data_IF_841289153509
#
_entry.id   IF_841289153509
#
_cell.length_a   1.000
_cell.length_b   1.000
_cell.length_c   1.000
_cell.angle_alpha   90.00
_cell.angle_beta   90.00
_cell.angle_gamma   90.00
#
_symmetry.space_group_name_H-M   'P 1'
#
loop_
_entity.id
_entity.type
_entity.pdbx_description
1 polymer ?
#
# COMPACT_ATOMS: atom_id res chain seq x y z
N UNK A 1 3.63 -9.95 -21.18
CA UNK A 1 2.50 -9.86 -20.12
C UNK A 1 3.27 -9.02 -18.62
N UNK A 2 3.51 -8.14 -18.31
CA UNK A 2 4.50 -7.28 -17.18
C UNK A 2 2.90 -7.43 -16.40
N UNK A 3 2.73 -8.00 -15.41
CA UNK A 3 2.14 -7.79 -14.23
C UNK A 3 2.63 -7.32 -13.06
N UNK A 4 3.42 -6.20 -13.31
CA UNK A 4 4.07 -5.13 -11.60
C UNK A 4 3.16 -3.79 -12.07
N UNK A 5 2.77 -3.34 -10.57
CA UNK A 5 1.57 -1.90 -10.86
C UNK A 5 3.18 -0.89 -10.72
N UNK A 6 2.32 -0.20 -11.26
CA UNK A 6 3.68 1.33 -11.26
C UNK A 6 4.16 1.49 -12.72
N UNK A 7 4.36 2.85 -12.91
CA UNK A 7 5.01 3.34 -13.74
C UNK A 7 6.59 3.23 -13.71
N UNK A 8 7.12 3.16 -12.19
CA UNK A 8 8.51 3.41 -11.98
C UNK A 8 8.63 1.67 -12.56
N UNK A 9 7.64 0.51 -11.95
CA UNK A 9 8.54 -0.75 -12.30
C UNK A 9 8.42 -0.74 -13.99
N UNK A 10 7.80 0.25 -14.66
CA UNK A 10 8.31 -0.14 -16.32
C UNK A 10 9.84 0.77 -16.30
N UNK A 11 10.08 1.79 -15.74
CA UNK A 11 11.31 2.03 -16.03
C UNK A 11 12.22 1.65 -15.34
N UNK A 12 12.03 0.56 -14.72
CA UNK A 12 12.92 -0.39 -13.70
C UNK A 12 13.28 -1.59 -14.54
N UNK A 13 11.84 -2.08 -15.38
CA UNK A 13 12.37 -3.24 -16.35
C UNK A 13 13.20 -2.88 -17.81
N UNK A 14 12.97 -1.61 -18.15
CA UNK A 14 13.57 -0.80 -19.32
C UNK A 14 15.05 -1.25 -19.03
N UNK A 15 15.34 -0.62 -17.79
CA UNK A 15 17.05 -0.88 -17.44
C UNK A 15 17.38 -2.10 -16.94
N UNK A 16 16.76 -3.20 -16.92
CA UNK A 16 16.84 -4.25 -16.34
C UNK A 16 17.19 -4.78 -17.77
N UNK A 17 16.23 -4.94 -18.93
CA UNK A 17 16.06 -5.45 -20.40
C UNK A 17 17.47 -4.97 -20.67
N UNK A 18 17.60 -3.50 -21.06
CA UNK A 18 19.10 -2.78 -21.70
C UNK A 18 20.06 -3.64 -20.70
N UNK A 19 20.56 -3.79 -19.47
CA UNK A 19 21.56 -4.12 -18.96
C UNK A 19 21.69 -5.43 -19.65
N UNK A 20 20.55 -6.77 -19.82
CA UNK A 20 20.34 -7.77 -20.16
C UNK A 20 21.02 -7.76 -21.61
N UNK A 21 20.24 -7.22 -22.44
CA UNK A 21 21.08 -7.14 -23.74
C UNK A 21 22.29 -6.73 -23.62
N UNK A 22 22.86 -6.18 -22.81
CA UNK A 22 24.32 -5.65 -23.09
C UNK A 22 25.15 -6.81 -22.80
N UNK A 23 24.53 -7.30 -22.18
CA UNK A 23 25.43 -8.62 -21.50
C UNK A 23 25.35 -10.11 -22.51
N UNK A 24 24.52 -9.84 -23.42
CA UNK A 24 24.29 -10.49 -24.69
C UNK A 24 23.03 -11.89 -24.50
N UNK A 25 22.04 -11.38 -23.28
CA UNK A 25 20.71 -12.04 -23.45
C UNK A 25 20.01 -11.36 -24.29
N UNK A 26 19.40 -12.53 -24.85
CA UNK A 26 18.36 -12.50 -26.57
C UNK A 26 17.16 -11.92 -25.42
N UNK A 27 16.37 -11.12 -26.73
CA UNK A 27 15.02 -10.99 -26.53
C UNK A 27 14.21 -11.97 -25.91
N UNK A 28 14.24 -13.14 -26.06
CA UNK A 28 13.38 -14.57 -25.44
C UNK A 28 13.57 -14.44 -24.85
N UNK A 29 15.07 -14.79 -24.34
CA UNK A 29 15.19 -14.91 -22.78
C UNK A 29 14.68 -14.05 -21.52
N UNK A 30 14.87 -12.48 -22.64
CA UNK A 30 14.36 -11.64 -21.38
C UNK A 30 12.27 -12.02 -21.05
N UNK A 31 11.94 -12.14 -22.91
CA UNK A 31 10.66 -12.45 -22.63
C UNK A 31 9.82 -13.76 -21.64
N UNK A 32 10.70 -14.85 -21.46
CA UNK A 32 10.29 -15.60 -20.49
C UNK A 32 10.51 -15.44 -19.27
N UNK A 33 11.85 -14.68 -19.05
CA UNK A 33 12.71 -14.49 -17.63
C UNK A 33 10.52 -13.37 -16.66
N UNK A 34 10.58 -12.56 -17.81
CA UNK A 34 9.33 -11.75 -17.58
C UNK A 34 8.10 -12.39 -17.30
N UNK A 35 7.61 -13.27 -17.99
CA UNK A 35 6.32 -13.99 -18.23
C UNK A 35 6.62 -14.38 -16.41
N UNK A 36 8.01 -15.19 -16.01
CA UNK A 36 7.34 -16.13 -14.74
C UNK A 36 8.23 -14.86 -13.62
N UNK A 37 8.22 -13.81 -13.78
CA UNK A 37 8.59 -12.92 -12.74
C UNK A 37 8.07 -12.68 -12.00
N UNK A 38 7.58 -12.92 -10.40
CA UNK A 38 7.18 -12.89 -9.68
C UNK A 38 6.69 -11.53 -8.94
N UNK A 39 6.19 -10.56 -8.38
CA UNK A 39 6.08 -9.41 -7.24
C UNK A 39 6.99 -9.81 -6.53
N UNK A 40 7.88 -8.84 -5.44
CA UNK A 40 8.47 -9.02 -4.48
C UNK A 40 7.36 -8.63 -3.38
N UNK A 41 7.17 -9.33 -2.84
CA UNK A 41 6.93 -9.13 -1.26
C UNK A 41 6.31 -8.06 -0.28
N UNK A 42 5.36 -7.41 -0.22
CA UNK A 42 5.12 -6.51 0.18
C UNK A 42 5.76 -4.85 -0.38
N UNK A 43 5.50 -5.43 -1.66
CA UNK A 43 5.90 -4.20 -2.76
C UNK A 43 4.40 -4.35 -3.80
N UNK A 44 3.61 -3.16 -3.25
CA UNK A 44 2.41 -3.48 -4.02
C UNK A 44 1.40 -4.99 -4.36
N UNK A 45 2.01 -5.88 -2.92
CA UNK A 45 1.47 -7.08 -3.27
C UNK A 45 -0.18 -7.47 -3.11
N UNK A 46 -0.52 -7.78 -4.28
CA UNK A 46 -2.28 -7.97 -4.07
C UNK A 46 -2.30 -9.33 -3.22
N UNK A 47 -3.09 -8.65 -2.33
CA UNK A 47 -3.23 -10.23 -1.45
C UNK A 47 -4.93 -10.61 -1.30
N UNK A 48 -5.82 -9.78 -1.66
CA UNK A 48 -7.01 -9.94 -1.97
C UNK A 48 -7.82 -9.67 -2.96
N UNK A 49 -8.16 -9.94 -3.78
CA UNK A 49 -8.85 -9.46 -5.22
C UNK A 49 -9.95 -10.55 -5.66
N UNK A 50 -11.13 -9.69 -5.87
CA UNK A 50 -12.65 -10.14 -6.61
C UNK A 50 -12.71 -9.22 -7.70
N UNK A 51 -13.68 -9.41 -7.72
CA UNK A 51 -14.24 -8.66 -9.69
C UNK A 51 -14.40 -7.30 -9.17
N UNK A 52 -14.79 -6.64 -8.19
CA UNK A 52 -15.17 -4.97 -7.63
C UNK A 52 -13.71 -4.36 -6.79
N UNK A 53 -12.98 -5.00 -6.18
CA UNK A 53 -12.59 -5.19 -4.90
C UNK A 53 -11.39 -5.46 -4.57
N UNK A 54 -10.25 -5.23 -4.23
CA UNK A 54 -8.40 -5.04 -3.76
C UNK A 54 -8.05 -4.87 -2.87
N UNK A 55 -7.13 -5.79 -1.87
CA UNK A 55 -6.32 -5.78 -0.82
C UNK A 55 -5.07 -5.37 -1.54
N UNK A 56 -4.26 -4.34 -0.62
CA UNK A 56 -2.93 -4.29 -1.83
C UNK A 56 -1.92 -3.79 -0.21
N UNK A 57 -0.47 -4.91 -0.23
CA UNK A 57 -0.01 -5.18 0.66
C UNK A 57 1.17 -3.79 0.40
N UNK A 58 1.54 -3.00 0.75
CA UNK A 58 2.95 -1.99 0.42
C UNK A 58 3.49 -1.79 1.52
N UNK A 59 3.64 -2.61 2.57
CA UNK A 59 4.33 -2.77 3.91
C UNK A 59 5.69 -2.09 3.71
N UNK A 60 6.48 -2.17 2.71
CA UNK A 60 8.06 -1.77 2.08
C UNK A 60 7.76 -0.20 1.93
N UNK A 61 7.10 0.47 1.83
CA UNK A 61 6.52 1.72 1.55
C UNK A 61 6.95 2.45 3.54
N UNK A 62 7.91 2.60 3.50
CA UNK A 62 8.28 2.84 4.63
C UNK A 62 9.07 4.68 4.85
N UNK A 63 8.39 5.08 4.07
CA UNK A 63 8.17 6.60 4.02
C UNK A 63 7.18 7.30 3.11
N UNK A 64 7.59 8.44 2.70
CA UNK A 64 6.65 8.86 2.56
C UNK A 64 6.29 9.57 0.77
N UNK A 65 7.71 8.83 0.49
CA UNK A 65 8.09 9.45 -1.06
C UNK A 65 7.62 7.53 -1.59
N UNK A 66 8.13 6.14 -0.63
CA UNK A 66 7.75 4.85 -0.88
C UNK A 66 6.06 5.19 -0.80
N UNK A 67 5.38 5.67 -0.21
CA UNK A 67 3.77 5.12 -0.06
C UNK A 67 3.39 6.26 -1.34
N UNK A 68 3.36 7.59 -1.72
CA UNK A 68 3.44 8.34 -2.80
C UNK A 68 3.32 7.35 -3.82
N UNK A 69 4.06 7.02 -4.69
CA UNK A 69 4.79 5.88 -5.32
C UNK A 69 3.33 4.55 -5.10
N UNK A 70 2.98 4.03 -4.49
CA UNK A 70 2.01 3.15 -4.19
C UNK A 70 0.49 3.84 -4.08
N UNK A 71 0.54 5.18 -3.98
CA UNK A 71 -0.83 5.84 -3.96
C UNK A 71 -1.22 6.11 -5.27
N UNK A 72 -0.07 6.79 -6.05
CA UNK A 72 -0.31 7.24 -7.65
C UNK A 72 -0.30 5.87 -8.32
N UNK A 73 0.36 4.49 -7.74
CA UNK A 73 0.15 3.44 -8.85
C UNK A 73 -1.27 2.71 -8.72
N UNK A 74 -2.06 2.49 -7.92
CA UNK A 74 -3.60 2.58 -7.91
C UNK A 74 -4.63 3.11 -8.59
N UNK A 75 -4.79 3.01 -9.07
CA UNK A 75 -6.33 3.93 -9.97
C UNK A 75 -7.24 4.40 -9.55
N UNK A 76 -8.01 2.85 -8.75
CA UNK A 76 -9.12 2.88 -8.30
C UNK A 76 -9.50 3.54 -7.26
N UNK A 77 -10.73 4.35 -6.97
CA UNK A 77 -11.26 4.74 -5.52
C UNK A 77 -10.42 4.28 -4.35
N UNK A 78 -9.97 4.41 -3.55
CA UNK A 78 -9.13 3.26 -2.15
C UNK A 78 -9.36 4.16 -0.86
N UNK A 79 -9.00 3.47 0.22
CA UNK A 79 -8.88 3.69 1.40
C UNK A 79 -7.01 3.54 1.81
N UNK A 80 -6.59 4.42 2.23
CA UNK A 80 -5.01 3.97 2.82
C UNK A 80 -4.87 3.64 4.15
N UNK A 81 -4.37 3.14 4.60
CA UNK A 81 -3.81 2.61 6.02
C UNK A 81 -2.43 3.03 5.79
N UNK A 82 -2.07 3.69 7.13
CA UNK A 82 -0.63 4.49 7.36
C UNK A 82 -0.52 4.79 8.26
N UNK A 83 0.89 4.49 8.96
CA UNK A 83 1.49 4.68 10.08
C UNK A 83 2.91 3.84 10.48
N UNK A 84 3.05 4.21 12.17
CA UNK A 84 4.22 3.54 12.25
C UNK A 84 5.17 4.38 13.14
N UNK A 85 6.59 4.47 13.32
CA UNK A 85 7.60 5.54 13.44
C UNK A 85 7.42 6.10 12.12
N UNK A 86 7.01 7.32 12.50
CA UNK A 86 7.20 8.33 11.37
C UNK A 86 9.08 8.79 11.15
N UNK A 87 9.41 8.72 9.73
CA UNK A 87 10.64 9.76 9.58
C UNK A 87 10.60 10.74 8.72
N UNK A 88 11.81 11.86 8.95
CA UNK A 88 11.87 12.81 8.18
C UNK A 88 11.26 12.76 6.40
N UNK A 89 10.67 13.79 5.86
CA UNK A 89 10.34 13.80 4.47
C UNK A 89 9.20 15.16 4.24
N UNK A 90 9.36 15.12 2.67
CA UNK A 90 8.05 15.70 2.44
C UNK A 90 6.85 15.85 3.01
N UNK A 91 6.08 15.39 4.17
CA UNK A 91 4.98 15.21 4.35
C UNK A 91 3.45 15.64 3.59
N UNK A 92 3.82 17.08 2.98
CA UNK A 92 2.85 18.15 2.31
C UNK A 92 2.58 17.50 1.38
N UNK A 93 2.94 17.10 0.10
CA UNK A 93 3.49 16.25 -1.24
C UNK A 93 2.49 14.80 -0.85
N UNK A 94 2.97 14.27 0.33
CA UNK A 94 1.77 12.81 0.31
C UNK A 94 0.62 13.19 1.21
N UNK A 95 0.22 14.26 1.60
CA UNK A 95 -1.27 14.91 2.16
C UNK A 95 -1.74 15.61 1.40
N UNK A 96 -1.44 16.04 0.31
CA UNK A 96 -2.49 16.62 -0.86
C UNK A 96 -2.49 15.24 -2.17
N UNK A 97 -1.61 14.46 -2.02
CA UNK A 97 -2.01 13.33 -2.95
C UNK A 97 -3.07 12.30 -2.48
N UNK A 98 -2.85 12.32 -0.70
CA UNK A 98 -3.76 11.82 -0.24
C UNK A 98 -5.10 12.27 -0.27
N UNK A 99 -5.60 13.45 0.02
CA UNK A 99 -6.43 14.31 -0.15
C UNK A 99 -7.44 14.06 -1.64
N UNK A 100 -6.34 14.05 -3.08
CA UNK A 100 -6.83 13.97 -4.19
C UNK A 100 -7.49 12.68 -4.67
N UNK A 101 -6.64 11.15 -4.32
CA UNK A 101 -6.92 9.99 -4.39
C UNK A 101 -7.32 9.13 -3.47
N UNK A 102 -7.45 9.32 -2.29
CA UNK A 102 -8.47 8.13 -1.32
C UNK A 102 -9.40 9.36 -0.60
N UNK A 103 -10.35 8.20 -0.39
CA UNK A 103 -11.19 8.06 0.41
C UNK A 103 -11.16 8.63 1.87
N UNK A 104 -10.69 8.00 2.37
CA UNK A 104 -10.48 8.24 3.80
C UNK A 104 -8.83 7.49 4.10
N UNK A 105 -8.18 8.01 5.27
CA UNK A 105 -6.95 7.61 5.54
C UNK A 105 -7.50 6.91 6.82
N UNK A 106 -6.73 5.70 7.05
CA UNK A 106 -6.77 4.89 8.56
C UNK A 106 -5.51 4.99 9.00
N UNK A 107 -5.09 5.54 10.34
CA UNK A 107 -3.71 5.39 10.74
C UNK A 107 -3.43 5.09 12.15
N UNK A 108 -1.88 4.33 12.25
CA UNK A 108 -1.96 3.02 13.55
C UNK A 108 -0.14 3.95 13.91
N UNK A 109 -0.02 2.99 14.90
CA UNK A 109 0.96 2.77 15.66
C UNK A 109 1.75 4.77 16.22
N UNK A 110 2.74 4.70 16.59
CA UNK A 110 3.48 5.75 17.60
C UNK A 110 3.02 6.73 16.66
N UNK A 111 3.27 7.39 15.52
CA UNK A 111 2.67 8.59 14.59
C UNK A 111 1.63 9.17 14.21
N UNK A 112 0.57 7.77 14.73
CA UNK A 112 -0.92 7.92 13.95
C UNK A 112 -1.31 9.79 14.18
N UNK A 113 -1.24 10.25 15.66
CA UNK A 113 -1.73 11.15 16.01
C UNK A 113 -1.27 12.35 15.38
N UNK A 114 0.28 12.66 15.19
CA UNK A 114 1.02 13.31 14.85
C UNK A 114 0.71 13.63 13.29
N UNK A 115 0.12 12.49 12.52
CA UNK A 115 0.14 12.52 11.49
C UNK A 115 -1.31 13.07 10.75
N UNK A 116 -2.22 12.69 11.69
CA UNK A 116 -3.67 12.95 11.99
C UNK A 116 -3.64 14.88 12.02
N UNK A 117 -2.71 15.65 13.08
CA UNK A 117 -2.41 16.79 13.40
C UNK A 117 -2.08 17.28 11.77
N UNK A 118 -0.73 16.21 11.41
CA UNK A 118 0.03 17.19 9.91
C UNK A 118 -1.37 17.29 9.17
N UNK A 119 -2.39 16.81 8.50
CA UNK A 119 -2.79 16.02 7.85
C UNK A 119 -4.31 17.42 7.94
N UNK A 120 -4.36 17.58 9.46
CA UNK A 120 -5.33 18.50 9.28
C UNK A 120 -4.95 20.30 9.46
N UNK A 121 -3.50 20.24 9.91
CA UNK A 121 -2.89 21.51 9.27
C UNK A 121 -3.10 21.89 7.61
N UNK A 122 -2.91 21.22 6.87
CA UNK A 122 -3.55 21.03 5.36
C UNK A 122 -5.04 21.65 5.05
N UNK A 123 -5.73 21.92 5.92
CA UNK A 123 -7.37 21.81 5.49
C UNK A 123 -7.97 20.88 4.70
N UNK A 124 -7.26 19.96 4.23
CA UNK A 124 -7.70 19.30 3.46
C UNK A 124 -9.15 17.89 4.50
N UNK A 125 -10.46 18.59 3.87
CA UNK A 125 -11.49 17.50 4.28
C UNK A 125 -11.55 15.76 3.58
N UNK A 126 -10.66 15.40 4.42
CA UNK A 126 -10.67 13.74 4.13
C UNK A 126 -10.92 13.20 5.42
N UNK A 127 -11.85 12.15 5.54
CA UNK A 127 -11.97 11.30 6.74
C UNK A 127 -10.55 10.56 7.26
N UNK A 128 -10.23 11.11 8.59
CA UNK A 128 -9.21 10.36 9.04
C UNK A 128 -9.67 9.23 10.53
N UNK A 129 -9.03 8.35 10.57
CA UNK A 129 -9.21 7.41 11.77
C UNK A 129 -7.64 6.90 12.39
N UNK A 130 -7.66 7.09 13.90
CA UNK A 130 -6.30 6.18 14.49
C UNK A 130 -6.58 5.17 14.96
N UNK A 131 -5.93 4.51 15.21
CA UNK A 131 -5.76 3.51 15.98
C UNK A 131 -4.24 3.10 16.83
N UNK A 132 -4.52 2.93 17.85
CA UNK A 132 -3.07 2.00 18.63
C UNK A 132 -2.39 1.38 17.63
N UNK A 133 -3.20 0.26 16.99
CA UNK A 133 -2.02 -1.16 16.36
C UNK A 133 -2.79 -1.52 14.97
N UNK A 134 -2.63 -2.35 14.60
CA UNK A 134 -2.87 -3.10 12.96
C UNK A 134 -4.28 -4.00 13.41
N UNK A 135 -4.15 -4.32 14.35
CA UNK A 135 -5.41 -5.76 14.72
C UNK A 135 -6.80 -4.73 14.99
N UNK A 136 -6.42 -3.59 15.40
CA UNK A 136 -7.58 -2.46 15.68
C UNK A 136 -8.11 -2.26 14.86
N UNK A 137 -7.57 -1.78 13.67
CA UNK A 137 -8.64 -1.03 12.60
C UNK A 137 -9.20 -2.35 11.69
N UNK A 138 -8.32 -3.29 11.31
CA UNK A 138 -8.63 -4.37 9.94
C UNK A 138 -10.05 -4.15 10.00
N UNK A 139 -10.91 -5.03 10.91
CA UNK A 139 -12.32 -4.90 10.74
C UNK A 139 -13.01 -3.84 9.99
N UNK A 140 -12.82 -2.65 11.16
CA UNK A 140 -13.67 -1.41 10.75
C UNK A 140 -12.88 -0.63 9.45
N UNK A 141 -11.71 -0.96 8.97
CA UNK A 141 -11.53 -0.69 7.48
C UNK A 141 -12.41 -1.19 6.03
N UNK A 142 -12.15 -2.80 6.61
CA UNK A 142 -13.34 -3.33 6.07
C UNK A 142 -14.37 -3.13 5.69
N UNK A 143 -15.63 -3.07 6.78
CA UNK A 143 -16.68 -2.24 7.44
C UNK A 143 -17.17 -1.00 6.26
N UNK A 144 -15.71 -0.40 6.65
CA UNK A 144 -15.43 0.94 6.04
C UNK A 144 -15.95 1.62 4.66
N UNK A 145 -15.15 0.23 4.18
CA UNK A 145 -14.80 -0.11 2.60
C UNK A 145 -16.17 -0.69 1.92
N UNK A 146 -16.36 -1.65 2.43
CA UNK A 146 -18.36 -1.89 2.09
C UNK A 146 -19.52 -0.74 2.16
N UNK A 147 -19.43 -0.01 2.88
CA UNK A 147 -20.28 1.41 2.95
C UNK A 147 -20.06 2.31 2.04
N UNK A 148 -18.33 2.56 2.13
CA UNK A 148 -18.10 3.97 1.26
C UNK A 148 -18.37 3.69 -0.30
N UNK A 149 -18.15 1.93 -0.75
CA UNK A 149 -18.34 1.56 -1.77
C UNK A 149 -16.85 1.73 -2.83
N UNK A 150 -15.60 1.65 -1.76
CA UNK A 150 -14.62 1.96 -2.78
C UNK A 150 -14.07 0.75 -3.11
N UNK A 151 -13.13 0.69 -4.12
CA UNK A 151 -12.59 -0.18 -4.39
C UNK A 151 -11.00 -0.96 -4.23
N UNK A 152 -10.59 -0.34 -3.24
CA UNK A 152 -9.31 -1.31 -2.78
C UNK A 152 -8.97 -0.61 -1.53
N UNK A 153 -8.03 -1.39 -0.49
CA UNK A 153 -7.43 -0.39 0.37
C UNK A 153 -6.39 -0.88 -0.05
N UNK A 154 -5.58 0.11 0.49
CA UNK A 154 -3.87 0.71 0.35
C UNK A 154 -3.67 0.42 1.52
N UNK A 155 -2.22 -0.60 1.99
CA UNK A 155 -1.86 -0.86 3.42
C UNK A 155 -0.34 -0.21 2.40
N UNK A 156 -0.31 1.22 2.70
CA UNK A 156 1.25 1.55 2.37
C UNK A 156 1.57 2.71 4.04
N UNK A 157 2.39 2.62 4.97
CA UNK A 157 2.26 2.98 5.84
C UNK A 157 2.94 4.10 6.09
N UNK A 158 4.27 4.58 5.03
CA UNK A 158 4.98 6.40 4.66
C UNK A 158 5.77 5.83 6.16
N UNK A 159 5.33 4.94 7.21
CA UNK A 159 6.73 5.32 7.84
C UNK A 159 7.16 3.86 8.50
N UNK A 160 8.60 3.66 8.81
CA UNK A 160 9.37 2.40 9.50
C UNK A 160 8.36 1.80 10.71
N UNK A 161 8.73 0.20 10.51
CA UNK A 161 7.71 -0.41 11.47
C UNK A 161 8.23 -0.90 12.53
N UNK A 162 9.26 0.02 13.27
CA UNK A 162 10.35 0.06 14.63
C UNK A 162 9.66 0.27 15.66
N UNK A 163 8.53 0.66 15.40
CA UNK A 163 7.84 0.98 16.84
C UNK A 163 7.12 -0.35 17.24
N UNK A 164 6.28 -1.30 16.61
CA UNK A 164 5.73 -2.34 16.58
C UNK A 164 5.94 -4.06 16.04
N UNK A 165 6.95 -3.51 15.01
CA UNK A 165 7.74 -4.63 14.41
C UNK A 165 9.13 -4.46 14.35
N UNK A 166 9.81 -5.81 13.94
CA UNK A 166 11.21 -6.53 14.04
C UNK A 166 11.73 -5.65 12.38
N UNK A 167 10.84 -5.71 11.80
CA UNK A 167 11.27 -4.66 10.48
C UNK A 167 9.89 -5.15 9.42
N UNK A 168 9.77 -4.24 8.50
CA UNK A 168 8.58 -4.07 7.35
C UNK A 168 8.11 -5.41 6.96
N UNK A 169 8.65 -6.67 6.71
CA UNK A 169 8.38 -7.94 6.62
C UNK A 169 7.22 -8.44 7.51
N UNK A 170 7.66 -8.76 8.56
CA UNK A 170 6.91 -8.69 9.66
C UNK A 170 5.37 -8.01 9.84
N UNK A 171 5.97 -6.96 10.10
CA UNK A 171 4.26 -5.95 9.72
C UNK A 171 3.73 -6.46 8.52
N UNK A 172 4.31 -6.52 7.16
CA UNK A 172 3.31 -7.07 5.95
C UNK A 172 2.66 -8.40 5.83
N UNK A 173 3.86 -9.62 6.78
CA UNK A 173 3.21 -10.76 6.84
C UNK A 173 1.67 -10.61 8.26
N UNK A 174 1.83 -9.78 9.09
CA UNK A 174 1.11 -9.42 10.01
C UNK A 174 -0.20 -8.91 9.82
N UNK A 175 0.10 -7.80 8.81
CA UNK A 175 -1.29 -7.62 7.91
C UNK A 175 -2.09 -8.11 7.09
N UNK A 176 -1.18 -9.68 6.57
CA UNK A 176 -1.99 -10.27 5.41
C UNK A 176 -2.82 -11.41 6.78
N UNK A 177 -2.23 -11.77 7.65
CA UNK A 177 -2.81 -12.66 8.49
C UNK A 177 -3.90 -12.12 9.46
N UNK A 178 -4.26 -10.54 9.63
CA UNK A 178 -5.17 -10.03 10.58
C UNK A 178 -6.10 -9.87 9.26
N UNK A 179 -6.04 -9.98 8.10
CA UNK A 179 -6.62 -9.61 6.56
C UNK A 179 -7.20 -10.95 6.26
N UNK A 180 -6.97 -11.81 5.97
CA UNK A 180 -7.08 -13.22 5.99
C UNK A 180 -8.03 -13.77 7.05
N UNK A 181 -7.67 -13.53 8.20
CA UNK A 181 -8.72 -13.63 9.65
C UNK A 181 -10.25 -12.95 9.45
N UNK A 182 -9.94 -12.16 8.72
CA UNK A 182 -11.37 -11.21 9.02
C UNK A 182 -12.14 -11.26 7.08
N UNK A 183 -11.80 -12.15 6.81
CA UNK A 183 -12.39 -12.42 5.38
C UNK A 183 -13.08 -13.49 5.96
N UNK A 184 -12.26 -14.56 6.33
CA UNK A 184 -12.73 -16.01 6.56
C UNK A 184 -13.77 -15.66 7.82
N UNK A 185 -13.76 -14.44 8.80
CA UNK A 185 -15.00 -14.28 9.71
C UNK A 185 -16.67 -14.06 8.97
N UNK A 186 -16.27 -13.15 7.54
CA UNK A 186 -17.28 -12.14 7.23
C UNK A 186 -17.15 -12.23 5.87
N UNK A 187 -17.67 -13.42 5.04
CA UNK A 187 -17.09 -14.00 3.98
C UNK A 187 -18.02 -13.13 2.95
N UNK A 188 -18.90 -12.12 3.58
CA UNK A 188 -20.20 -11.12 3.17
C UNK A 188 -19.22 -9.93 3.09
N UNK A 189 -18.38 -9.45 3.78
CA UNK A 189 -17.87 -8.38 3.74
C UNK A 189 -17.38 -7.81 2.63
N UNK A 190 -17.04 -8.42 1.88
CA UNK A 190 -16.82 -8.29 0.21
C UNK A 190 -17.07 -8.68 -0.96
N UNK A 191 -18.78 -9.25 -0.58
CA UNK A 191 -19.41 -9.34 -2.11
C UNK A 191 -20.09 -7.98 -2.28
#
# INVERSE_FOLDING_TARGET
FFNLKGEHNLQNLLLASAAARKIGLTGDNISNALINYRNLPHRLETIFKNRKFEIINDSKATNFDSSLVGINSIKKSKIIISGGRKKEGDYKKWAKTIFQKCNSIFLFGESAYELESLLKKEDFKIRIYCFKNLSELIDKVLIHAKREKVNAILFSPACSSFDQFKNYEERGNYFKFLVNQAITKNESLLD
#
